data_IF_894209502896
#
_entry.id   IF_894209502896
#
_cell.length_a   1.000
_cell.length_b   1.000
_cell.length_c   1.000
_cell.angle_alpha   90.00
_cell.angle_beta   90.00
_cell.angle_gamma   90.00
#
_symmetry.space_group_name_H-M   'P 1'
#
loop_
_entity.id
_entity.type
_entity.pdbx_description
1 polymer ?
#
# COMPACT_ATOMS: atom_id res chain seq x y z
N UNK A 1 -13.00 -4.37 1.48
CA UNK A 1 -11.89 -4.13 2.79
C UNK A 1 -10.80 -5.44 2.61
N UNK A 2 -9.92 -5.54 2.51
CA UNK A 2 -9.53 -7.13 2.95
C UNK A 2 -8.62 -6.79 3.89
N UNK A 3 -7.69 -6.13 4.85
CA UNK A 3 -7.58 -6.16 5.95
C UNK A 3 -7.49 -4.32 6.83
N UNK A 4 -7.71 -4.46 7.95
CA UNK A 4 -7.48 -3.14 8.11
C UNK A 4 -5.68 -3.14 9.00
N UNK A 5 -5.27 -1.62 9.18
CA UNK A 5 -4.15 -1.15 8.90
C UNK A 5 -4.06 -0.45 10.02
N UNK A 6 -3.70 -1.29 10.87
CA UNK A 6 -3.34 0.04 12.47
C UNK A 6 -2.33 0.74 12.61
N UNK A 7 -2.26 1.53 13.40
CA UNK A 7 -0.90 2.56 13.33
C UNK A 7 -0.46 2.22 15.19
N UNK A 8 -1.24 1.13 15.81
CA UNK A 8 -0.61 0.68 16.67
C UNK A 8 -0.57 -0.61 17.25
N UNK A 9 0.07 -0.90 18.05
CA UNK A 9 0.20 -2.71 18.44
C UNK A 9 -0.56 -2.81 19.69
N UNK A 10 -1.23 -3.79 19.58
CA UNK A 10 -2.20 -4.63 20.85
C UNK A 10 -1.26 -4.14 22.62
N UNK A 11 -2.04 -4.12 23.06
CA UNK A 11 -1.65 -4.01 24.79
C UNK A 11 -0.91 -4.97 24.89
N UNK A 12 -0.20 -5.60 26.19
CA UNK A 12 0.70 -6.55 26.80
C UNK A 12 -0.48 -7.88 26.76
N UNK A 13 -2.21 -7.27 26.94
CA UNK A 13 -2.85 -8.57 27.24
C UNK A 13 -3.68 -9.08 25.98
N UNK A 14 -3.01 -8.51 24.81
CA UNK A 14 -3.38 -8.71 23.23
C UNK A 14 -4.46 -7.96 22.64
N UNK A 15 -4.93 -6.91 23.48
CA UNK A 15 -6.29 -6.28 23.46
C UNK A 15 -5.55 -4.84 22.46
N UNK A 16 -6.27 -5.09 21.31
CA UNK A 16 -6.05 -3.44 20.46
C UNK A 16 -7.17 -3.09 20.52
N UNK A 17 -7.20 -1.69 21.04
CA UNK A 17 -8.35 -0.42 21.20
C UNK A 17 -8.10 0.52 20.02
N UNK A 18 -9.19 0.69 19.49
CA UNK A 18 -9.14 1.37 18.17
C UNK A 18 -10.35 2.94 18.71
N UNK A 19 -10.07 3.94 18.50
CA UNK A 19 -10.69 5.04 18.70
C UNK A 19 -10.95 5.91 17.82
N UNK A 20 -11.95 6.95 17.72
CA UNK A 20 -11.48 8.43 17.20
C UNK A 20 -12.09 7.90 15.22
N UNK A 21 -11.42 8.14 14.47
CA UNK A 21 -11.08 7.78 12.84
C UNK A 21 -11.78 6.27 12.75
N UNK A 22 -10.87 5.56 13.62
CA UNK A 22 -11.09 3.80 13.26
C UNK A 22 -12.02 3.15 13.85
N UNK A 23 -12.52 3.96 15.18
CA UNK A 23 -13.92 3.57 15.76
C UNK A 23 -14.84 3.62 14.47
N UNK A 24 -15.05 5.35 13.71
CA UNK A 24 -15.75 5.57 13.31
C UNK A 24 -16.17 4.57 12.24
N UNK A 25 -14.99 4.68 11.31
CA UNK A 25 -14.74 3.88 10.63
C UNK A 25 -15.32 2.35 10.19
N UNK A 26 -14.79 1.78 11.10
CA UNK A 26 -15.47 0.16 11.38
C UNK A 26 -16.92 0.20 11.95
N UNK A 27 -17.38 0.86 12.90
CA UNK A 27 -18.35 0.97 13.40
C UNK A 27 -19.96 1.74 12.87
N UNK A 28 -19.60 2.58 12.29
CA UNK A 28 -20.44 3.66 11.27
C UNK A 28 -20.43 3.33 9.92
N UNK A 29 -19.12 3.00 9.13
CA UNK A 29 -19.55 2.89 7.68
C UNK A 29 -19.30 1.49 7.37
N UNK A 30 -18.34 0.63 8.20
CA UNK A 30 -18.48 -0.97 7.74
C UNK A 30 -19.70 -1.52 8.81
N UNK A 31 -20.34 -0.61 9.41
CA UNK A 31 -21.42 -1.68 10.28
C UNK A 31 -20.97 -2.74 10.99
N UNK A 32 -19.61 -2.82 11.43
CA UNK A 32 -19.07 -3.98 12.28
C UNK A 32 -19.86 -4.41 13.69
N UNK A 33 -20.00 -5.54 14.18
CA UNK A 33 -20.50 -6.01 15.89
C UNK A 33 -19.53 -6.76 16.30
N UNK A 34 -20.12 -6.81 17.56
CA UNK A 34 -19.15 -7.55 18.08
C UNK A 34 -19.40 -8.71 17.89
N UNK A 35 -18.29 -9.86 17.79
CA UNK A 35 -18.17 -10.87 17.05
C UNK A 35 -17.78 -11.01 15.92
N UNK A 36 -17.76 -9.87 15.04
CA UNK A 36 -17.13 -10.27 14.39
C UNK A 36 -15.46 -10.07 14.06
N UNK A 37 -14.78 -10.71 12.61
CA UNK A 37 -13.55 -11.30 12.82
C UNK A 37 -13.32 -9.95 11.53
N UNK A 38 -11.98 -9.20 12.24
CA UNK A 38 -11.32 -8.21 11.30
C UNK A 38 -9.94 -9.14 11.09
N UNK A 39 -9.17 -9.14 9.51
CA UNK A 39 -7.67 -9.13 9.33
C UNK A 39 -7.16 -7.74 9.66
N UNK A 40 -6.20 -7.66 10.66
CA UNK A 40 -5.87 -6.09 11.18
C UNK A 40 -4.13 -6.69 10.56
N UNK A 41 -3.50 -5.16 10.04
CA UNK A 41 -2.12 -5.55 9.97
C UNK A 41 -1.72 -4.27 10.82
N UNK A 42 -0.54 -4.56 11.69
CA UNK A 42 -0.19 -4.31 13.10
C UNK A 42 1.38 -3.43 12.41
N UNK A 43 2.17 -2.64 13.07
CA UNK A 43 3.42 -2.09 12.25
C UNK A 43 4.64 -2.75 12.74
N UNK A 44 4.48 -3.91 13.26
CA UNK A 44 5.69 -4.52 13.91
C UNK A 44 4.97 -6.04 13.82
N UNK A 45 4.09 -6.23 14.92
CA UNK A 45 3.89 -7.95 14.65
C UNK A 45 3.13 -8.36 13.28
N UNK A 46 2.54 -7.43 12.04
CA UNK A 46 2.61 -8.12 11.13
C UNK A 46 1.08 -8.31 11.00
N UNK A 47 0.79 -9.55 10.23
CA UNK A 47 -0.89 -9.36 10.18
C UNK A 47 -0.98 -10.46 11.11
N UNK A 48 -2.56 -10.22 11.55
CA UNK A 48 -3.24 -10.67 12.61
C UNK A 48 -4.52 -10.75 12.40
N UNK A 49 -5.28 -11.88 12.97
CA UNK A 49 -6.51 -12.13 12.71
C UNK A 49 -7.11 -11.85 13.90
N UNK A 50 -8.46 -10.46 14.34
CA UNK A 50 -8.38 -9.69 15.11
C UNK A 50 -10.28 -10.07 15.04
N UNK A 51 -10.96 -10.34 16.59
CA UNK A 51 -12.09 -10.98 16.89
C UNK A 51 -13.01 -9.84 17.53
N UNK A 52 -13.91 -8.89 17.15
CA UNK A 52 -14.19 -7.65 17.99
C UNK A 52 -15.05 -8.09 19.15
N UNK A 53 -14.50 -7.64 20.54
CA UNK A 53 -14.65 -8.42 21.52
C UNK A 53 -15.72 -7.53 22.14
N UNK A 54 -15.67 -5.75 21.85
CA UNK A 54 -16.46 -4.62 22.38
C UNK A 54 -16.61 -3.46 21.73
N UNK A 55 -17.91 -3.19 22.04
CA UNK A 55 -17.97 -1.46 21.18
C UNK A 55 -18.96 -0.42 22.08
N UNK A 56 -18.15 0.45 23.14
CA UNK A 56 -18.68 1.43 23.56
C UNK A 56 -18.81 2.50 22.52
N UNK A 57 -20.15 2.72 22.28
CA UNK A 57 -20.52 4.20 22.22
C UNK A 57 -20.12 5.00 22.72
N UNK A 58 -20.73 5.42 23.97
CA UNK A 58 -20.38 6.41 24.89
C UNK A 58 -18.79 6.77 25.00
N UNK A 59 -17.82 5.75 24.80
CA UNK A 59 -16.67 6.48 24.52
C UNK A 59 -16.36 6.51 23.30
N UNK A 60 -16.36 6.02 22.41
CA UNK A 60 -16.42 5.80 20.75
C UNK A 60 -15.07 4.69 21.25
N UNK A 61 -14.97 4.22 21.54
CA UNK A 61 -14.24 3.18 21.42
C UNK A 61 -14.23 1.45 21.01
N UNK A 62 -13.98 1.11 20.14
CA UNK A 62 -13.84 -0.51 19.70
C UNK A 62 -12.58 -1.68 20.29
N UNK A 63 -13.05 -2.48 21.19
CA UNK A 63 -11.72 -3.52 21.62
C UNK A 63 -11.39 -4.40 20.67
N UNK A 64 -10.67 -4.85 20.15
CA UNK A 64 -10.52 -6.26 19.53
C UNK A 64 -9.54 -7.27 20.29
N UNK A 65 -9.61 -8.46 20.31
CA UNK A 65 -9.01 -9.42 20.50
C UNK A 65 -8.17 -10.30 19.08
N UNK A 66 -6.92 -11.05 19.24
CA UNK A 66 -6.88 -11.97 18.70
C UNK A 66 -7.97 -13.09 18.46
N UNK A 67 -7.88 -13.79 17.28
CA UNK A 67 -9.07 -15.09 17.04
C UNK A 67 -8.24 -15.73 17.60
N UNK A 68 -8.82 -16.52 18.07
CA UNK A 68 -8.51 -18.13 18.84
C UNK A 68 -7.76 -19.22 18.10
N UNK A 69 -7.91 -18.76 16.78
CA UNK A 69 -7.25 -19.63 15.45
C UNK A 69 -5.82 -18.93 14.83
N UNK A 70 -5.64 -18.05 15.70
CA UNK A 70 -4.16 -17.68 15.05
C UNK A 70 -3.18 -17.98 15.75
N UNK A 71 -2.34 -19.28 15.55
CA UNK A 71 -1.06 -19.19 15.58
C UNK A 71 0.18 -18.39 15.14
N UNK A 72 0.38 -17.33 16.03
CA UNK A 72 1.47 -16.25 15.80
C UNK A 72 2.70 -17.34 15.22
N UNK A 73 2.86 -17.43 14.07
CA UNK A 73 4.19 -17.54 13.68
C UNK A 73 5.10 -16.32 13.88
N UNK A 74 5.96 -16.52 15.18
CA UNK A 74 7.06 -16.05 15.17
C UNK A 74 7.65 -16.16 14.38
N UNK A 75 8.33 -15.55 13.71
CA UNK A 75 9.37 -15.24 12.50
C UNK A 75 10.75 -15.32 13.35
N UNK A 76 11.32 -16.30 13.34
CA UNK A 76 12.89 -16.43 14.60
C UNK A 76 13.91 -16.10 13.74
N UNK A 77 14.33 -14.48 13.57
CA UNK A 77 15.22 -13.41 12.95
C UNK A 77 16.29 -14.64 13.84
N UNK A 78 17.65 -15.34 13.38
CA UNK A 78 18.74 -15.37 14.10
C UNK A 78 19.39 -13.76 13.69
N UNK A 79 20.41 -13.81 14.31
CA UNK A 79 21.70 -12.43 14.44
C UNK A 79 21.26 -11.21 14.89
N UNK A 80 22.04 -11.42 16.49
CA UNK A 80 22.53 -10.37 17.51
C UNK A 80 22.64 -9.20 17.21
N UNK A 81 22.35 -8.05 17.62
CA UNK A 81 23.51 -7.24 18.33
C UNK A 81 22.38 -5.94 19.08
N UNK A 82 22.62 -6.40 20.66
CA UNK A 82 21.81 -5.34 21.84
C UNK A 82 21.96 -4.11 21.23
N UNK A 83 21.39 -3.30 21.32
CA UNK A 83 21.15 -2.15 22.41
C UNK A 83 20.06 -1.60 22.92
N UNK A 84 20.01 -0.84 24.52
CA UNK A 84 18.66 -1.36 25.51
C UNK A 84 17.65 -0.19 25.12
N UNK A 85 16.30 -1.11 25.39
CA UNK A 85 15.30 0.27 25.35
C UNK A 85 15.10 1.34 25.76
N UNK A 86 14.95 2.20 25.03
CA UNK A 86 13.84 3.15 25.82
C UNK A 86 12.89 3.22 25.74
N UNK A 87 12.47 3.47 27.48
CA UNK A 87 10.83 3.07 27.44
C UNK A 87 10.07 4.18 26.76
N UNK A 88 9.22 3.76 25.82
CA UNK A 88 7.96 4.61 24.78
C UNK A 88 6.95 4.55 25.73
N UNK A 89 7.03 5.53 26.65
CA UNK A 89 5.67 5.91 27.17
C UNK A 89 4.54 5.67 26.64
N UNK A 90 3.05 5.31 27.41
CA UNK A 90 1.97 5.30 26.68
C UNK A 90 1.14 6.70 25.77
N UNK A 91 1.39 6.73 24.44
CA UNK A 91 0.71 7.91 23.75
C UNK A 91 -0.54 7.85 23.67
N UNK A 92 -1.66 7.71 25.12
CA UNK A 92 -2.48 7.80 24.74
C UNK A 92 -3.40 8.68 25.89
N UNK A 93 -3.10 9.44 26.44
CA UNK A 93 -3.16 10.71 27.86
C UNK A 93 -2.92 12.04 27.21
N UNK A 94 -4.09 12.41 26.80
CA UNK A 94 -4.39 14.03 26.62
C UNK A 94 -5.90 14.06 25.98
N UNK A 95 -7.08 14.45 26.16
CA UNK A 95 -7.92 15.55 26.35
C UNK A 95 -9.18 15.41 26.60
N UNK A 96 -9.03 16.10 27.90
CA UNK A 96 -10.60 15.67 29.03
C UNK A 96 -11.23 17.20 28.78
N UNK A 97 -12.81 17.31 28.77
CA UNK A 97 -13.80 18.00 28.65
C UNK A 97 -14.88 18.03 27.52
N UNK A 98 -15.99 18.84 27.86
CA UNK A 98 -16.86 18.87 28.71
C UNK A 98 -18.18 18.39 27.97
N UNK A 99 -19.21 18.30 28.97
CA UNK A 99 -20.59 18.34 29.32
C UNK A 99 -21.44 18.86 27.97
N UNK A 100 -22.49 17.98 27.84
CA UNK A 100 -23.58 18.51 27.19
C UNK A 100 -24.96 17.45 27.45
N UNK A 101 -25.84 17.36 27.97
CA UNK A 101 -26.98 16.26 28.03
C UNK A 101 -27.93 16.74 26.80
N UNK A 102 -28.52 15.78 26.74
CA UNK A 102 -30.07 15.79 26.30
C UNK A 102 -30.50 14.08 26.03
N UNK A 103 -31.71 13.77 26.47
CA UNK A 103 -31.88 12.26 26.44
C UNK A 103 -33.41 12.66 25.26
N UNK A 104 -33.40 12.07 24.49
CA UNK A 104 -34.85 11.92 23.95
C UNK A 104 -35.05 9.81 24.30
N UNK A 105 -36.28 9.42 24.52
CA UNK A 105 -37.12 8.66 24.94
C UNK A 105 -38.38 7.85 23.96
N UNK A 106 -37.93 6.63 23.37
CA UNK A 106 -39.52 6.03 22.66
C UNK A 106 -39.20 5.63 21.63
N UNK A 107 -39.26 4.28 21.20
CA UNK A 107 -40.29 3.80 20.06
C UNK A 107 -40.43 2.45 20.11
N UNK A 108 -41.27 1.81 20.47
CA UNK A 108 -41.63 0.27 20.73
C UNK A 108 -42.05 -0.18 19.10
N UNK A 109 -41.50 -0.84 18.85
CA UNK A 109 -42.99 -1.55 17.59
C UNK A 109 -42.82 -2.42 16.53
N UNK A 110 -42.63 -3.83 16.35
CA UNK A 110 -42.79 -4.88 15.76
C UNK A 110 -42.27 -5.92 15.32
N UNK A 111 -41.84 -6.71 15.85
CA UNK A 111 -41.50 -7.96 15.28
C UNK A 111 -42.14 -8.65 13.96
N UNK A 112 -41.49 -9.00 13.01
CA UNK A 112 -42.20 -9.53 11.98
C UNK A 112 -40.80 -10.19 11.13
N UNK A 113 -41.09 -11.83 10.98
CA UNK A 113 -40.56 -12.96 10.57
C UNK A 113 -39.74 -12.97 9.18
N UNK A 114 -38.03 -13.38 9.04
CA UNK A 114 -37.45 -13.00 8.34
C UNK A 114 -36.61 -13.83 8.91
N UNK A 115 -36.50 -15.26 8.38
CA UNK A 115 -35.67 -16.43 9.31
C UNK A 115 -34.82 -16.89 7.85
N UNK A 116 -35.00 -16.30 6.37
CA UNK A 116 -34.22 -16.62 5.30
C UNK A 116 -33.32 -16.10 4.74
N UNK A 117 -33.04 -14.49 5.16
CA UNK A 117 -32.42 -13.98 4.57
C UNK A 117 -30.71 -13.88 5.85
N UNK A 118 -31.22 -14.82 6.50
CA UNK A 118 -30.00 -14.52 8.02
C UNK A 118 -28.50 -15.48 7.67
N UNK A 119 -29.06 -16.85 6.69
CA UNK A 119 -28.37 -18.07 6.85
C UNK A 119 -27.53 -17.47 5.25
N UNK A 120 -28.09 -17.17 4.15
CA UNK A 120 -27.08 -16.38 3.15
C UNK A 120 -26.29 -15.50 3.46
N UNK A 121 -26.19 -14.49 4.13
CA UNK A 121 -25.37 -13.27 4.56
C UNK A 121 -24.33 -14.00 5.65
N UNK A 122 -24.75 -15.21 6.41
CA UNK A 122 -23.38 -15.68 7.22
C UNK A 122 -22.59 -16.71 6.37
N UNK A 123 -23.06 -17.62 5.39
CA UNK A 123 -22.26 -18.01 3.99
C UNK A 123 -21.66 -16.96 3.35
N UNK A 124 -21.94 -15.43 2.70
CA UNK A 124 -21.55 -14.98 2.43
C UNK A 124 -20.09 -14.40 2.79
N UNK A 125 -20.28 -14.04 4.21
CA UNK A 125 -19.47 -13.07 4.96
C UNK A 125 -17.95 -14.17 5.48
N UNK A 126 -18.69 -15.63 6.12
CA UNK A 126 -17.66 -16.78 5.64
C UNK A 126 -16.72 -17.12 4.62
N UNK A 127 -17.58 -16.77 3.64
CA UNK A 127 -16.25 -16.77 2.12
C UNK A 127 -15.72 -16.01 2.02
N UNK A 128 -15.97 -14.51 2.15
CA UNK A 128 -15.37 -13.42 2.54
C UNK A 128 -14.27 -13.51 3.56
N UNK A 129 -14.55 -14.20 4.92
CA UNK A 129 -13.42 -14.30 5.70
C UNK A 129 -12.32 -15.44 5.03
N UNK A 130 -12.64 -16.42 4.58
CA UNK A 130 -12.29 -17.23 4.06
C UNK A 130 -11.19 -16.93 3.07
N UNK A 131 -11.62 -16.15 1.66
CA UNK A 131 -10.89 -15.06 1.23
C UNK A 131 -10.26 -14.22 1.28
N UNK A 132 -10.09 -13.54 2.26
CA UNK A 132 -9.20 -12.78 3.26
C UNK A 132 -8.38 -13.25 4.26
N UNK A 133 -8.28 -14.49 4.67
CA UNK A 133 -7.25 -15.26 4.94
C UNK A 133 -6.22 -16.51 3.97
N UNK A 134 -7.08 -16.06 2.70
CA UNK A 134 -5.52 -16.02 1.94
C UNK A 134 -5.18 -15.20 0.93
N UNK A 135 -5.45 -13.73 1.72
CA UNK A 135 -4.27 -12.77 1.47
C UNK A 135 -3.47 -12.84 2.22
N UNK A 136 -3.16 -13.37 2.94
CA UNK A 136 -1.89 -14.12 3.81
C UNK A 136 -0.87 -14.83 2.70
N UNK A 137 -1.20 -15.73 1.50
CA UNK A 137 -1.00 -16.70 1.08
C UNK A 137 -0.47 -15.71 -0.57
N UNK A 138 -0.75 -14.23 -0.70
CA UNK A 138 0.12 -13.71 -1.46
C UNK A 138 1.58 -13.70 -1.13
N UNK A 139 2.27 -14.41 -2.19
CA UNK A 139 3.23 -14.34 -1.91
C UNK A 139 4.55 -12.88 -1.98
N UNK A 140 5.59 -12.79 -0.94
CA UNK A 140 6.01 -11.90 -0.97
C UNK A 140 6.80 -11.94 -2.63
N UNK A 141 6.44 -10.04 -3.35
CA UNK A 141 7.08 -9.95 -4.88
C UNK A 141 8.11 -10.46 -4.83
N UNK A 142 8.25 -11.06 -5.97
CA UNK A 142 9.55 -11.81 -6.70
C UNK A 142 10.38 -10.44 -6.63
N UNK A 143 10.33 -9.27 -7.05
CA UNK A 143 11.63 -8.29 -7.33
C UNK A 143 10.29 -6.98 -6.18
N UNK A 144 11.35 -6.12 -5.93
CA UNK A 144 10.69 -5.03 -5.13
C UNK A 144 10.65 -3.86 -6.36
N UNK A 145 9.31 -3.16 -6.97
CA UNK A 145 9.44 -2.03 -7.70
C UNK A 145 9.53 -0.55 -6.83
N UNK A 146 10.24 0.13 -7.14
CA UNK A 146 10.38 1.68 -6.91
C UNK A 146 10.00 2.74 -8.11
N UNK A 147 9.31 3.41 -8.01
CA UNK A 147 8.40 4.37 -8.79
C UNK A 147 9.01 5.91 -8.63
N UNK A 148 9.55 6.25 -9.57
CA UNK A 148 10.31 8.10 -9.85
C UNK A 148 9.25 8.80 -10.93
N UNK A 149 8.31 8.83 -9.84
CA UNK A 149 6.87 9.97 -10.57
C UNK A 149 7.00 11.07 -10.63
N UNK A 150 7.19 11.50 -11.88
CA UNK A 150 6.84 13.10 -12.11
C UNK A 150 5.54 13.96 -11.23
N UNK A 151 6.06 14.93 -11.00
CA UNK A 151 4.53 15.35 -10.19
C UNK A 151 3.52 15.97 -11.64
N UNK A 152 2.58 15.27 -11.49
CA UNK A 152 1.20 15.26 -12.38
C UNK A 152 0.67 16.77 -11.92
N UNK A 153 -0.23 17.59 -12.96
CA UNK A 153 -1.31 18.27 -12.62
C UNK A 153 -2.84 17.72 -12.05
N UNK A 154 -3.18 18.67 -10.96
CA UNK A 154 -4.35 18.49 -10.25
C UNK A 154 -4.12 16.95 -9.40
N UNK A 155 -4.86 16.02 -9.93
CA UNK A 155 -5.23 14.86 -8.95
C UNK A 155 -4.84 13.71 -9.41
N UNK A 156 -4.14 13.74 -10.18
CA UNK A 156 -3.59 12.68 -11.09
C UNK A 156 -2.63 12.03 -10.48
N UNK A 157 -1.49 12.59 -9.84
CA UNK A 157 -0.37 12.01 -8.50
C UNK A 157 -1.04 11.14 -7.54
N UNK A 158 -2.27 11.46 -7.05
CA UNK A 158 -3.26 10.84 -6.06
C UNK A 158 -3.13 9.61 -6.73
N UNK A 159 -4.08 9.30 -8.19
CA UNK A 159 -4.49 8.18 -8.72
C UNK A 159 -2.96 7.16 -9.31
N UNK A 160 -2.05 7.84 -9.51
CA UNK A 160 -0.75 6.99 -9.32
C UNK A 160 -0.71 6.55 -7.93
N UNK A 161 -0.46 7.41 -6.92
CA UNK A 161 -0.32 7.23 -6.15
C UNK A 161 -0.94 5.68 -5.13
N UNK A 162 -2.29 5.59 -5.17
CA UNK A 162 -3.37 4.56 -5.23
C UNK A 162 -3.46 3.36 -6.34
N UNK A 163 -2.81 3.45 -7.50
CA UNK A 163 -2.64 2.26 -7.91
C UNK A 163 -1.38 1.70 -8.00
N UNK A 164 -0.88 2.52 -8.12
CA UNK A 164 0.67 2.33 -7.50
C UNK A 164 0.52 1.38 -6.48
N UNK A 165 0.30 1.67 -5.28
CA UNK A 165 0.23 1.41 -3.85
C UNK A 165 -0.45 0.00 -4.15
N UNK A 166 -1.91 0.09 -4.76
CA UNK A 166 -2.44 -1.39 -4.95
C UNK A 166 -1.59 -2.19 -6.09
N UNK A 167 -1.40 -2.03 -6.62
CA UNK A 167 0.06 -2.82 -7.36
C UNK A 167 1.48 -3.54 -6.57
N UNK A 168 1.43 -3.11 -4.80
CA UNK A 168 2.70 -3.46 -4.35
C UNK A 168 3.47 -2.60 -4.53
N UNK A 169 3.73 -1.61 -4.96
CA UNK A 169 4.97 -0.66 -5.03
C UNK A 169 5.49 -0.40 -4.10
N UNK A 170 6.94 -0.79 -3.52
CA UNK A 170 7.59 -0.68 -2.24
C UNK A 170 7.75 0.79 -1.98
N UNK A 171 8.45 1.97 -3.03
CA UNK A 171 8.43 2.79 -2.69
C UNK A 171 7.98 3.48 -3.99
N UNK A 172 7.53 5.52 -3.33
CA UNK A 172 7.29 6.72 -4.70
C UNK A 172 8.11 7.18 -4.39
N UNK A 173 8.86 7.96 -5.06
CA UNK A 173 9.35 8.78 -5.00
C UNK A 173 8.73 9.87 -5.73
N UNK A 174 8.08 11.29 -5.46
CA UNK A 174 7.68 12.03 -6.50
C UNK A 174 9.01 13.14 -7.19
N UNK A 175 9.00 13.33 -8.16
CA UNK A 175 9.96 14.03 -8.63
C UNK A 175 9.41 15.86 -9.04
N UNK A 176 10.37 16.54 -8.73
CA UNK A 176 9.72 17.71 -8.92
C UNK A 176 10.61 18.33 -10.50
N UNK A 177 10.06 17.64 -11.83
CA UNK A 177 10.69 18.26 -12.87
C UNK A 177 10.73 19.40 -14.01
N UNK A 178 11.63 19.69 -14.84
CA UNK A 178 11.30 20.93 -15.39
C UNK A 178 10.11 21.16 -16.19
N UNK A 179 9.25 19.98 -16.36
CA UNK A 179 7.90 20.11 -17.19
C UNK A 179 7.28 20.18 -15.94
N UNK A 180 7.28 19.89 -14.72
CA UNK A 180 6.37 19.64 -13.48
C UNK A 180 5.90 21.43 -13.15
N UNK A 181 4.23 21.14 -12.84
CA UNK A 181 3.75 22.52 -13.06
C UNK A 181 4.01 22.97 -11.58
N UNK A 182 3.80 21.95 -10.75
CA UNK A 182 4.23 22.29 -8.94
C UNK A 182 5.54 22.38 -8.52
N UNK A 183 6.19 23.60 -8.28
CA UNK A 183 7.71 23.73 -7.94
C UNK A 183 7.49 23.60 -6.61
N UNK A 184 6.72 23.51 -5.83
CA UNK A 184 6.72 23.66 -4.15
C UNK A 184 6.59 22.62 -3.43
N UNK A 185 6.95 22.11 -2.98
CA UNK A 185 6.40 21.27 -1.79
C UNK A 185 5.31 21.78 -0.64
N UNK A 186 4.28 20.96 -1.15
CA UNK A 186 3.71 21.30 0.46
C UNK A 186 3.25 19.91 1.31
N UNK A 187 3.39 20.55 3.15
CA UNK A 187 3.43 19.01 3.61
C UNK A 187 1.87 19.05 3.55
N UNK A 188 1.01 19.52 3.37
CA UNK A 188 -0.71 18.40 3.21
C UNK A 188 -0.80 17.72 1.85
N UNK A 189 0.58 17.99 1.36
CA UNK A 189 0.48 17.04 0.34
C UNK A 189 0.72 15.62 0.49
N UNK A 190 1.81 15.42 0.91
CA UNK A 190 2.48 14.42 1.88
C UNK A 190 1.62 13.68 2.43
N UNK A 191 0.72 14.51 3.47
CA UNK A 191 0.33 13.78 4.79
C UNK A 191 -1.28 13.13 3.57
N UNK A 192 -1.87 13.80 2.58
CA UNK A 192 -2.43 13.26 1.33
C UNK A 192 -2.27 11.53 1.11
N UNK A 193 -1.22 11.96 0.43
CA UNK A 193 -0.20 10.49 -0.49
C UNK A 193 -0.48 9.25 0.76
N UNK A 194 0.24 9.72 1.92
CA UNK A 194 0.08 8.92 3.01
C UNK A 194 -1.55 8.17 3.60
N UNK A 195 -2.44 9.16 3.78
CA UNK A 195 -3.84 8.54 3.65
C UNK A 195 -4.12 7.81 2.42
N UNK A 196 -3.62 8.17 1.11
CA UNK A 196 -4.28 7.17 -0.37
C UNK A 196 -2.94 6.17 0.20
N UNK A 197 -2.30 5.88 0.53
CA UNK A 197 -1.48 4.34 0.53
C UNK A 197 -1.76 3.69 1.77
N UNK A 198 -2.76 4.41 2.51
CA UNK A 198 -3.22 3.48 3.56
C UNK A 198 -4.48 3.00 3.44
N UNK A 199 -5.21 3.93 2.67
CA UNK A 199 -6.77 3.43 2.00
C UNK A 199 -6.40 2.48 1.35
N UNK A 200 -5.47 2.59 -0.30
CA UNK A 200 -5.15 1.54 -1.36
C UNK A 200 -4.82 0.46 -0.29
N UNK A 201 -4.32 0.25 0.34
CA UNK A 201 -3.29 -0.61 1.14
C UNK A 201 -4.56 -1.48 1.74
N UNK A 202 -5.34 -1.04 2.38
CA UNK A 202 -6.85 -1.75 3.27
C UNK A 202 -7.66 -2.38 2.24
N UNK A 203 -7.74 -1.57 0.85
CA UNK A 203 -8.62 -1.96 -0.07
C UNK A 203 -7.94 -3.26 -0.80
N UNK A 204 -6.67 -3.10 -1.27
CA UNK A 204 -6.25 -4.17 -1.71
C UNK A 204 -5.54 -5.32 -1.14
N UNK A 205 -5.37 -5.30 -0.43
CA UNK A 205 -4.83 -6.41 1.03
C UNK A 205 -3.46 -6.16 0.62
N UNK A 206 -2.84 -5.42 -0.20
CA UNK A 206 -1.00 -5.59 -0.24
C UNK A 206 -0.88 -5.51 0.87
N UNK A 207 0.34 -6.80 0.96
CA UNK A 207 0.95 -7.02 2.04
C UNK A 207 2.51 -5.85 2.10
N UNK A 208 3.11 -5.46 0.78
CA UNK A 208 4.05 -4.34 0.83
C UNK A 208 4.20 -3.11 1.39
N UNK A 209 4.61 -2.79 2.48
CA UNK A 209 4.98 -1.64 3.00
C UNK A 209 5.38 -0.10 1.84
N UNK A 210 4.26 0.16 1.67
CA UNK A 210 4.16 0.98 0.31
C UNK A 210 4.77 2.59 1.04
N UNK A 211 6.15 3.13 0.46
CA UNK A 211 6.63 4.51 1.44
C UNK A 211 6.52 5.46 -0.18
N UNK A 212 6.41 6.37 0.70
CA UNK A 212 6.38 7.86 -0.05
C UNK A 212 7.59 9.35 0.64
N UNK A 213 8.00 9.40 -0.57
CA UNK A 213 8.61 10.46 -0.12
C UNK A 213 8.65 12.14 -0.15
N UNK A 214 8.84 12.83 0.02
CA UNK A 214 8.51 14.29 -0.03
C UNK A 214 8.97 14.43 -2.01
N UNK A 215 8.17 15.44 -2.41
CA UNK A 215 8.77 15.51 -3.91
C UNK A 215 9.83 16.34 -4.00
N UNK A 216 10.85 16.06 -4.63
CA UNK A 216 11.47 16.73 -4.41
C UNK A 216 12.54 16.64 -6.16
N UNK A 217 13.70 17.40 -6.51
CA UNK A 217 14.11 17.89 -7.36
C UNK A 217 15.06 16.77 -8.26
N UNK A 218 14.86 15.77 -9.50
CA UNK A 218 15.58 14.71 -9.66
C UNK A 218 16.81 14.51 -9.44
N UNK A 219 17.81 15.21 -9.28
CA UNK A 219 19.17 15.20 -8.11
C UNK A 219 18.77 14.37 -6.94
N UNK A 220 18.05 14.92 -6.19
CA UNK A 220 18.18 15.00 -4.61
C UNK A 220 17.14 13.27 -4.93
N UNK A 221 16.49 12.94 -5.80
CA UNK A 221 15.63 12.16 -5.90
C UNK A 221 16.74 10.86 -6.47
N UNK A 222 17.69 10.99 -6.79
CA UNK A 222 18.76 9.69 -7.18
C UNK A 222 19.12 9.65 -6.20
N UNK A 223 19.77 10.77 -5.28
CA UNK A 223 20.88 10.57 -3.91
C UNK A 223 19.95 9.83 -3.18
N UNK A 224 18.47 9.84 -3.11
CA UNK A 224 18.08 8.87 -2.45
C UNK A 224 17.00 7.91 -2.51
N UNK A 225 17.30 7.17 -4.11
CA UNK A 225 17.59 5.74 -4.48
C UNK A 225 18.39 5.04 -3.73
N UNK A 226 19.15 4.79 -3.20
CA UNK A 226 20.55 4.14 -2.13
C UNK A 226 19.75 3.42 -1.08
N UNK A 227 18.95 4.40 -0.50
CA UNK A 227 18.17 3.52 0.69
C UNK A 227 16.71 2.18 0.27
N UNK A 228 16.88 2.53 -0.68
CA UNK A 228 15.74 1.56 -1.36
C UNK A 228 16.23 0.47 -2.37
N UNK A 229 17.37 0.28 -2.63
CA UNK A 229 17.65 0.03 -3.61
C UNK A 229 18.98 -0.63 -3.17
N UNK A 230 19.21 -2.04 -3.33
CA UNK A 230 20.26 -3.07 -2.66
C UNK A 230 21.65 -2.63 -3.59
N UNK A 231 22.96 -3.11 -3.40
CA UNK A 231 24.35 -2.31 -4.54
C UNK A 231 24.53 -3.28 -4.95
N UNK A 232 23.52 -4.39 -5.69
CA UNK A 232 23.29 -5.19 -6.71
C UNK A 232 21.92 -5.78 -6.88
N UNK A 233 21.78 -6.49 -8.32
CA UNK A 233 20.89 -6.88 -8.27
C UNK A 233 19.34 -5.90 -8.33
N UNK A 234 19.76 -4.81 -8.87
CA UNK A 234 18.80 -3.65 -8.88
C UNK A 234 19.20 -2.96 -10.45
N UNK A 235 17.66 -3.31 -11.20
CA UNK A 235 17.84 -2.27 -12.64
C UNK A 235 16.86 -1.09 -13.04
N UNK A 236 17.13 -0.28 -14.00
CA UNK A 236 16.79 1.04 -13.89
C UNK A 236 16.36 1.50 -15.25
N UNK A 237 14.97 1.93 -15.23
CA UNK A 237 13.79 2.04 -16.59
C UNK A 237 13.42 3.44 -16.20
N UNK A 238 13.50 4.01 -17.63
CA UNK A 238 12.69 5.48 -17.87
C UNK A 238 12.13 5.22 -19.14
N UNK A 239 10.66 5.41 -18.80
CA UNK A 239 9.76 5.12 -19.57
C UNK A 239 9.84 6.29 -21.02
N UNK A 240 9.75 5.79 -22.09
CA UNK A 240 9.69 7.06 -23.53
C UNK A 240 8.70 7.11 -24.44
N UNK A 241 8.15 7.86 -24.61
CA UNK A 241 7.39 7.80 -25.91
C UNK A 241 7.50 8.14 -27.45
N UNK A 242 8.96 8.08 -27.37
CA UNK A 242 9.75 8.37 -28.46
C UNK A 242 10.49 6.68 -28.41
N UNK A 243 10.23 6.44 -29.85
CA UNK A 243 11.14 5.31 -30.46
C UNK A 243 12.67 6.01 -30.64
N UNK A 244 13.78 5.47 -29.48
CA UNK A 244 14.92 6.15 -30.00
C UNK A 244 15.96 4.42 -29.51
N UNK A 245 17.26 4.39 -29.02
CA UNK A 245 17.74 3.38 -28.58
C UNK A 245 17.15 3.16 -27.35
N UNK A 246 16.02 2.42 -27.39
CA UNK A 246 15.70 1.93 -26.20
C UNK A 246 15.83 0.33 -26.46
N UNK A 247 15.48 -0.01 -24.93
CA UNK A 247 15.27 -1.41 -24.60
C UNK A 247 13.86 -1.99 -24.48
N UNK A 248 13.80 -3.46 -24.66
CA UNK A 248 12.16 -4.18 -24.28
C UNK A 248 12.47 -4.19 -22.85
N UNK A 249 11.39 -3.75 -22.27
CA UNK A 249 11.60 -4.28 -20.63
C UNK A 249 11.50 -5.98 -20.13
N UNK A 250 10.98 -6.73 -21.20
CA UNK A 250 11.89 -7.95 -20.96
C UNK A 250 13.23 -8.26 -21.21
N UNK A 251 13.91 -7.62 -22.18
CA UNK A 251 15.45 -7.36 -22.14
C UNK A 251 16.09 -6.84 -21.15
N UNK A 252 15.51 -5.76 -20.72
CA UNK A 252 15.43 -4.95 -19.27
C UNK A 252 15.86 -6.18 -17.98
N UNK A 253 14.58 -6.65 -17.71
CA UNK A 253 14.49 -7.58 -16.53
C UNK A 253 14.91 -9.09 -17.07
N UNK A 254 15.89 -9.35 -18.17
CA UNK A 254 16.25 -10.93 -18.05
C UNK A 254 17.10 -11.17 -17.02
N UNK A 255 17.52 -10.69 -16.46
CA UNK A 255 18.50 -11.10 -15.23
C UNK A 255 17.84 -11.31 -14.10
N UNK A 256 16.47 -10.82 -14.17
CA UNK A 256 15.21 -11.68 -12.69
C UNK A 256 16.07 -10.84 -11.70
N UNK A 257 16.19 -8.93 -12.14
CA UNK A 257 16.87 -8.22 -10.73
C UNK A 257 15.54 -8.70 -9.71
N UNK A 258 15.95 -8.28 -8.16
CA UNK A 258 15.50 -8.29 -6.96
C UNK A 258 15.02 -6.90 -7.07
N UNK A 259 15.27 -5.88 -7.28
CA UNK A 259 14.65 -4.51 -7.71
C UNK A 259 14.35 -3.84 -9.22
N UNK A 260 13.55 -3.79 -9.26
CA UNK A 260 13.42 -2.30 -10.52
C UNK A 260 12.67 -1.32 -10.16
N UNK A 261 13.58 -0.02 -10.38
CA UNK A 261 13.42 1.28 -10.39
C UNK A 261 13.11 2.01 -11.88
N UNK A 262 11.33 2.41 -12.05
CA UNK A 262 10.91 3.15 -12.91
C UNK A 262 10.86 4.24 -12.53
N UNK A 263 11.30 5.43 -13.75
CA UNK A 263 10.91 6.09 -13.95
C UNK A 263 10.20 6.90 -14.91
N UNK A 264 9.11 7.38 -14.37
CA UNK A 264 8.22 8.33 -15.73
C UNK A 264 7.76 9.97 -15.40
N UNK A 265 8.11 10.02 -16.42
CA UNK A 265 8.16 11.43 -17.09
C UNK A 265 6.36 12.70 -16.40
N UNK A 266 6.33 13.49 -16.37
CA UNK A 266 5.14 14.54 -16.53
C UNK A 266 4.35 14.46 -17.58
N UNK A 267 3.26 15.20 -17.88
CA UNK A 267 2.61 15.14 -18.91
C UNK A 267 3.34 16.00 -20.25
N UNK A 268 4.65 16.29 -19.68
CA UNK A 268 5.84 17.11 -20.63
C UNK A 268 6.68 15.98 -21.39
N UNK A 269 6.23 15.02 -20.83
CA UNK A 269 7.83 14.01 -20.53
C UNK A 269 8.93 14.65 -19.72
N UNK A 270 9.85 13.94 -20.00
CA UNK A 270 11.33 13.89 -19.20
C UNK A 270 12.36 14.77 -20.46
N UNK A 271 12.53 15.71 -19.62
CA UNK A 271 13.64 17.32 -20.73
C UNK A 271 14.93 15.93 -20.67
N UNK A 272 15.72 16.84 -21.91
CA UNK A 272 16.64 16.11 -22.21
C UNK A 272 18.02 16.03 -21.02
N UNK A 273 18.06 17.19 -20.31
CA UNK A 273 18.86 17.06 -18.98
C UNK A 273 18.53 16.30 -18.14
N UNK A 274 17.27 16.28 -17.65
CA UNK A 274 17.11 14.87 -16.58
C UNK A 274 17.34 13.40 -17.37
N UNK A 275 17.15 13.43 -19.06
CA UNK A 275 17.19 11.90 -19.33
C UNK A 275 19.16 11.59 -19.27
N UNK A 276 19.89 12.89 -19.64
CA UNK A 276 21.54 12.72 -19.04
C UNK A 276 21.56 12.14 -17.96
N UNK A 277 20.58 13.33 -16.95
CA UNK A 277 21.06 12.75 -15.66
C UNK A 277 20.75 11.05 -15.03
N UNK A 278 19.45 10.93 -15.68
CA UNK A 278 19.28 9.09 -15.87
C UNK A 278 19.61 8.22 -15.87
N UNK A 279 20.65 8.76 -16.90
CA UNK A 279 21.46 8.12 -18.05
C UNK A 279 22.68 7.84 -17.68
N UNK A 280 23.25 8.73 -16.70
CA UNK A 280 24.39 8.76 -15.96
C UNK A 280 24.00 8.30 -14.97
N UNK A 281 23.35 8.05 -14.15
CA UNK A 281 22.50 7.01 -12.72
C UNK A 281 22.41 5.60 -13.55
N UNK A 282 22.27 5.45 -14.60
CA UNK A 282 22.25 3.84 -15.31
C UNK A 282 20.83 3.66 -15.39
N UNK A 283 20.02 4.72 -15.89
CA UNK A 283 18.64 4.26 -16.13
C UNK A 283 18.95 4.13 -17.75
N UNK A 284 17.92 2.56 -18.42
CA UNK A 284 17.79 2.55 -19.79
C UNK A 284 16.05 3.27 -20.32
N UNK A 285 16.56 3.63 -21.33
CA UNK A 285 15.68 3.94 -22.09
C UNK A 285 14.48 2.96 -22.35
N UNK A 286 12.79 2.68 -21.90
CA UNK A 286 11.95 1.72 -22.19
C UNK A 286 10.83 2.30 -23.21
N UNK A 287 10.70 1.49 -24.15
CA UNK A 287 9.86 2.31 -25.06
C UNK A 287 8.39 1.05 -24.98
N UNK A 288 7.73 1.22 -24.77
CA UNK A 288 6.15 0.42 -24.95
C UNK A 288 5.68 0.36 -26.47
N UNK A 289 5.19 -0.56 -27.21
CA UNK A 289 5.09 -1.04 -28.22
C UNK A 289 3.36 -0.80 -28.33
N UNK A 290 2.96 0.57 -28.06
CA UNK A 290 1.69 0.91 -27.92
C UNK A 290 1.40 2.64 -28.09
N UNK A 291 0.22 2.88 -28.04
CA UNK A 291 -0.03 4.08 -28.35
C UNK A 291 0.83 5.06 -27.41
N UNK A 292 0.72 6.13 -27.51
CA UNK A 292 0.93 7.22 -26.27
C UNK A 292 0.52 7.58 -25.12
N UNK A 293 0.37 7.03 -23.87
CA UNK A 293 0.24 6.84 -23.32
C UNK A 293 0.33 7.78 -22.05
N UNK A 294 -0.80 8.95 -21.07
CA UNK A 294 -0.80 9.44 -20.41
C UNK A 294 0.32 9.45 -19.33
N UNK A 295 0.32 10.26 -18.71
CA UNK A 295 1.70 9.76 -17.83
C UNK A 295 0.97 9.05 -16.49
N UNK A 296 0.05 9.10 -15.98
CA UNK A 296 -0.59 8.50 -15.27
C UNK A 296 -1.23 7.06 -15.33
N UNK A 297 -1.13 7.18 -16.97
CA UNK A 297 -1.12 5.79 -18.17
C UNK A 297 0.04 4.54 -17.77
N UNK A 298 0.79 5.38 -18.21
CA UNK A 298 2.20 5.17 -18.38
C UNK A 298 3.04 4.55 -16.93
N UNK A 299 2.50 5.20 -16.27
CA UNK A 299 3.06 4.44 -14.88
C UNK A 299 2.65 2.94 -14.28
N UNK A 300 1.43 3.10 -14.56
CA UNK A 300 0.36 1.82 -13.43
C UNK A 300 0.84 0.51 -15.07
N UNK A 301 0.54 1.04 -16.71
CA UNK A 301 1.05 0.16 -17.48
C UNK A 301 2.42 -0.28 -17.61
N UNK A 302 3.87 0.69 -16.78
CA UNK A 302 5.14 0.09 -16.58
C UNK A 302 4.78 -0.88 -15.70
N UNK A 303 4.75 -0.60 -14.39
CA UNK A 303 4.26 -1.39 -13.33
C UNK A 303 4.18 -2.44 -12.99
N UNK A 304 2.64 -2.83 -14.03
CA UNK A 304 2.46 -3.61 -14.43
C UNK A 304 2.53 -4.94 -15.59
N UNK A 305 3.85 -4.31 -16.30
CA UNK A 305 4.87 -5.13 -17.69
C UNK A 305 5.52 -5.53 -16.29
N UNK A 306 6.43 -4.66 -15.61
CA UNK A 306 7.22 -5.34 -15.32
C UNK A 306 7.22 -6.09 -14.25
N UNK A 307 5.64 -6.58 -13.39
CA UNK A 307 5.18 -7.44 -12.50
C UNK A 307 4.79 -8.41 -13.16
N UNK A 308 4.24 -8.51 -13.86
CA UNK A 308 3.51 -9.63 -14.80
C UNK A 308 5.24 -10.39 -15.15
N UNK A 309 5.96 -10.02 -16.18
CA UNK A 309 7.50 -10.14 -16.94
C UNK A 309 8.55 -11.37 -16.06
N UNK A 310 8.39 -10.92 -14.34
CA UNK A 310 9.48 -11.14 -13.15
C UNK A 310 8.43 -12.53 -12.27
N UNK A 311 7.02 -12.27 -12.19
CA UNK A 311 5.93 -13.16 -11.96
C UNK A 311 5.80 -14.21 -12.70
N UNK A 312 5.66 -14.09 -14.37
CA UNK A 312 5.71 -15.38 -15.13
C UNK A 312 7.00 -15.71 -15.08
N UNK A 313 8.64 -15.43 -14.99
CA UNK A 313 9.81 -15.16 -15.74
C UNK A 313 10.59 -16.80 -15.39
N UNK A 314 9.54 -17.84 -14.14
CA UNK A 314 9.94 -19.24 -14.22
C UNK A 314 8.70 -20.04 -14.80
N UNK A 315 7.78 -19.32 -15.58
CA UNK A 315 6.33 -20.33 -16.09
C UNK A 315 6.56 -20.12 -17.29
N UNK A 316 7.39 -19.52 -17.76
CA UNK A 316 7.44 -19.22 -19.67
C UNK A 316 7.82 -20.41 -20.39
N UNK A 317 7.75 -21.68 -20.20
CA UNK A 317 8.18 -22.52 -21.05
C UNK A 317 7.57 -21.88 -23.00
N UNK A 318 8.48 -21.44 -23.41
CA UNK A 318 8.33 -21.68 -24.71
C UNK A 318 8.83 -23.40 -25.00
N UNK A 319 6.99 -23.50 -25.09
CA UNK A 319 7.06 -24.82 -25.91
C UNK A 319 7.30 -24.99 -27.58
N UNK A 320 8.77 -25.02 -27.98
CA UNK A 320 8.78 -25.14 -29.27
C UNK A 320 8.14 -25.73 -29.83
N UNK A 321 7.43 -25.45 -30.89
CA UNK A 321 6.81 -25.98 -31.87
C UNK A 321 7.75 -26.64 -32.87
N UNK A 322 8.07 -27.79 -32.59
CA UNK A 322 8.64 -29.20 -33.12
C UNK A 322 7.72 -29.27 -34.54
N UNK A 323 8.06 -28.56 -35.90
CA UNK A 323 7.64 -28.66 -36.95
C UNK A 323 7.73 -30.40 -37.25
#
# INVERSE_FOLDING_TARGET
>A
MKQFISECEPNRDGTLILDGRDYAYLVRVRRMKVGDTLPVRLPVSGAAEMVIESISTAKKELRLKPSSHTQVHSAVSAGGHGTPAADVGSCCDGARSAEGSAGCSGCSGNAASLSDDADRATSTQAAYAAAALDASRIPPPSAHIILLQWVLKGSKTDTVVRQATEAGVRAIVPVIGDFSVAKKQNPAQLERYRRIIREARQQSGSSVDTVILEPVPLADALNALPQFVPAHGAVFGMCSEVRGASVGVHTLLAAKPSTIVLAVGAEGGISDAEKALLEAAGFQTIHFNTNVLRAETAAVYAIAAAQTIINEADQWQLHEYTS
#
